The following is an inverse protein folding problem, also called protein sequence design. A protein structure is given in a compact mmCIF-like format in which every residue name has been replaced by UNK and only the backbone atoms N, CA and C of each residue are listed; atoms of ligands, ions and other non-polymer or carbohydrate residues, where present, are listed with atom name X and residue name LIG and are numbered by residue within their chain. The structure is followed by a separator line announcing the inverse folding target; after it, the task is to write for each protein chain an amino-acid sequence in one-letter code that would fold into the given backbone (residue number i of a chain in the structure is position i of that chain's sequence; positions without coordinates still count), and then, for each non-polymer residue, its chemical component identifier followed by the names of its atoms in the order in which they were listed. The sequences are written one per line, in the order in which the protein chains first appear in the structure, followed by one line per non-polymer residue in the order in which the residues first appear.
data_IF_594791228712
#
_entry.id   IF_594791228712
#
_cell.length_a   1.000
_cell.length_b   1.000
_cell.length_c   1.000
_cell.angle_alpha   90.00
_cell.angle_beta   90.00
_cell.angle_gamma   90.00
#
_symmetry.space_group_name_H-M   'P 1'
#
loop_
_entity.id
_entity.type
_entity.pdbx_description
1 polymer ?
#
# COMPACT_ATOMS: atom_id res chain seq x y z
N UNK A 1 -23.30 14.15 7.25
CA UNK A 1 -22.96 13.81 8.41
C UNK A 1 -21.59 14.37 9.61
N UNK A 2 -20.61 14.62 8.34
CA UNK A 2 -19.85 15.17 8.93
C UNK A 2 -18.52 14.48 9.69
N UNK A 3 -18.74 13.29 10.43
CA UNK A 3 -17.40 12.55 10.51
C UNK A 3 -16.50 12.13 10.09
N UNK A 4 -15.41 11.32 10.37
CA UNK A 4 -14.18 11.31 10.05
C UNK A 4 -14.48 9.04 9.95
N UNK A 5 -13.35 8.77 9.33
CA UNK A 5 -12.57 8.02 9.15
C UNK A 5 -11.47 7.43 9.89
N UNK A 6 -10.85 6.49 10.31
CA UNK A 6 -9.61 6.09 10.75
C UNK A 6 -9.06 5.02 10.78
N UNK A 7 -7.87 4.69 10.37
CA UNK A 7 -7.68 3.17 10.30
C UNK A 7 -6.35 3.39 11.13
N UNK A 8 -5.81 2.38 11.24
CA UNK A 8 -4.81 1.79 12.53
C UNK A 8 -4.76 0.20 12.73
N UNK A 9 -4.00 -0.35 13.63
CA UNK A 9 -3.49 -1.28 14.24
C UNK A 9 -4.39 -1.32 15.49
N UNK A 10 -4.29 -2.79 15.62
CA UNK A 10 -4.72 -3.25 17.17
C UNK A 10 -3.66 -4.19 17.02
N UNK A 11 -2.82 -4.48 18.97
CA UNK A 11 -2.39 -5.33 18.97
C UNK A 11 -2.91 -6.03 20.30
N UNK A 12 -2.98 -7.63 19.83
CA UNK A 12 -3.55 -8.37 21.03
C UNK A 12 -1.97 -8.91 21.92
N UNK A 13 -1.12 -8.78 21.35
CA UNK A 13 0.06 -8.57 22.14
C UNK A 13 1.81 -8.20 21.33
N UNK A 14 2.94 -8.56 21.75
CA UNK A 14 4.14 -7.93 20.40
C UNK A 14 4.02 -8.22 18.73
N UNK A 15 3.94 -9.12 18.71
CA UNK A 15 3.87 -9.92 17.28
C UNK A 15 2.23 -10.04 16.62
N UNK A 16 0.92 -9.54 17.40
CA UNK A 16 0.07 -9.75 17.12
C UNK A 16 -0.91 -8.74 16.38
N UNK A 17 -0.54 -8.01 15.58
CA UNK A 17 -1.62 -6.78 15.30
C UNK A 17 -3.16 -7.30 14.38
N UNK A 18 -4.01 -6.50 14.27
CA UNK A 18 -5.54 -6.71 13.50
C UNK A 18 -5.48 -5.06 12.86
N UNK A 19 -6.01 -5.01 11.44
CA UNK A 19 -6.75 -3.90 10.90
C UNK A 19 -7.96 -3.37 11.99
N UNK A 20 -7.64 -2.04 12.55
CA UNK A 20 -8.95 -1.43 13.05
C UNK A 20 -9.17 -0.49 12.48
N UNK A 21 -10.35 0.08 11.94
CA UNK A 21 -11.08 0.54 10.94
C UNK A 21 -12.35 1.38 12.10
N UNK A 22 -12.10 2.64 12.24
CA UNK A 22 -12.86 3.53 12.91
C UNK A 22 -13.88 4.31 12.17
N UNK A 23 -15.09 4.64 12.79
CA UNK A 23 -16.04 5.58 12.11
C UNK A 23 -15.71 6.49 13.54
N UNK A 24 -16.00 7.88 13.19
CA UNK A 24 -15.89 8.96 14.44
C UNK A 24 -17.20 9.56 14.04
N UNK A 25 -17.46 10.78 14.65
CA UNK A 25 -18.38 11.23 14.50
C UNK A 25 -17.09 13.04 14.25
N UNK A 26 -17.97 14.42 14.14
CA UNK A 26 -17.48 15.23 13.96
C UNK A 26 -16.79 15.75 15.05
N UNK A 27 -16.88 15.78 16.51
CA UNK A 27 -16.01 15.37 17.69
C UNK A 27 -14.87 15.05 17.68
N UNK A 28 -14.74 13.23 16.87
CA UNK A 28 -13.93 12.57 16.91
C UNK A 28 -14.77 11.31 18.20
N UNK A 29 -15.68 11.19 18.38
CA UNK A 29 -16.17 10.29 19.15
C UNK A 29 -16.48 9.03 18.55
N UNK A 30 -16.63 7.91 18.43
CA UNK A 30 -16.33 6.45 18.32
C UNK A 30 -17.78 6.25 17.85
N UNK A 31 -18.40 6.41 16.56
CA UNK A 31 -19.45 5.98 16.55
C UNK A 31 -19.48 4.40 16.38
N UNK A 32 -18.73 3.79 15.87
CA UNK A 32 -18.26 2.21 15.69
C UNK A 32 -16.53 1.92 15.57
N UNK A 33 -16.20 0.82 15.65
CA UNK A 33 -15.25 0.50 15.30
C UNK A 33 -15.00 -1.14 14.87
N UNK A 34 -14.11 -1.60 14.18
CA UNK A 34 -14.29 -3.01 13.07
C UNK A 34 -13.19 -3.41 13.27
N UNK A 35 -12.78 -4.39 13.46
CA UNK A 35 -11.23 -5.08 13.49
C UNK A 35 -11.36 -6.30 12.51
N UNK A 36 -10.02 -6.75 11.58
CA UNK A 36 -9.86 -7.10 10.47
C UNK A 36 -8.80 -8.09 10.76
N UNK A 37 -8.88 -9.47 10.88
CA UNK A 37 -7.83 -10.64 10.56
C UNK A 37 -8.53 -11.28 9.52
N UNK A 38 -7.10 -12.15 8.98
CA UNK A 38 -6.88 -13.07 7.42
C UNK A 38 -7.58 -13.92 8.24
N UNK A 39 -8.64 -15.35 8.06
CA UNK A 39 -8.38 -16.45 8.37
C UNK A 39 -7.88 -16.46 9.62
N UNK A 40 -7.95 -16.16 10.83
CA UNK A 40 -7.71 -16.28 11.94
C UNK A 40 -6.61 -16.22 11.99
N UNK A 41 -5.39 -15.52 11.11
CA UNK A 41 -4.67 -15.28 10.87
C UNK A 41 -4.15 -14.08 10.68
N UNK A 42 -3.01 -13.30 11.63
CA UNK A 42 -2.79 -11.64 11.80
C UNK A 42 -2.40 -11.08 10.81
N UNK A 43 -3.08 -10.08 9.80
CA UNK A 43 -2.28 -9.27 9.10
C UNK A 43 -0.84 -8.42 9.84
N UNK A 44 0.09 -8.64 9.26
CA UNK A 44 1.22 -7.99 9.92
C UNK A 44 1.91 -6.37 9.45
N UNK A 45 0.56 -6.10 8.30
CA UNK A 45 0.89 -4.22 7.98
C UNK A 45 -0.27 -3.67 7.81
N UNK A 46 -0.81 -2.93 7.84
CA UNK A 46 -1.76 -2.11 7.03
C UNK A 46 -0.92 -1.11 5.95
N UNK A 47 -0.50 -0.99 4.86
CA UNK A 47 0.28 -0.13 3.89
C UNK A 47 -0.44 0.95 4.00
N UNK A 48 -1.70 0.70 3.14
CA UNK A 48 -2.11 1.39 2.60
C UNK A 48 -3.98 1.89 2.21
N UNK A 49 -4.83 2.58 2.33
CA UNK A 49 -6.19 2.17 2.23
C UNK A 49 -6.82 3.47 1.06
N UNK A 50 -7.81 3.12 0.46
CA UNK A 50 -8.90 4.45 -0.03
C UNK A 50 -10.31 4.12 0.45
N UNK A 51 -11.05 5.67 0.10
CA UNK A 51 -12.39 5.46 -0.14
C UNK A 51 -12.68 4.66 -1.14
N UNK A 52 -13.54 3.89 -1.51
CA UNK A 52 -14.19 3.79 -2.80
C UNK A 52 -15.25 4.08 -3.34
N UNK A 53 -15.56 4.19 -4.73
CA UNK A 53 -17.09 4.93 -5.00
C UNK A 53 -18.15 4.52 -4.49
N UNK A 54 -18.13 3.51 -4.03
CA UNK A 54 -19.49 2.63 -3.48
C UNK A 54 -19.51 3.09 -2.11
N UNK A 55 -18.89 4.41 -1.57
CA UNK A 55 -18.73 4.58 -0.11
C UNK A 55 -17.84 3.52 0.94
N UNK A 56 -17.71 2.60 0.47
CA UNK A 56 -17.16 1.67 1.16
C UNK A 56 -15.54 1.70 1.04
N UNK A 57 -14.66 0.77 1.70
CA UNK A 57 -12.73 1.06 1.58
C UNK A 57 -12.18 -0.30 0.77
N UNK A 58 -11.61 -0.30 0.64
CA UNK A 58 -9.99 -0.77 -0.19
C UNK A 58 -9.30 -0.76 0.61
N UNK A 59 -8.73 -1.80 1.36
CA UNK A 59 -7.28 -1.77 2.60
C UNK A 59 -6.55 -2.75 1.56
N UNK A 60 -5.13 -2.51 1.88
CA UNK A 60 -3.86 -3.51 1.09
C UNK A 60 -2.89 -3.36 2.35
N UNK A 61 -2.07 -4.30 2.57
CA UNK A 61 -1.02 -4.39 3.14
C UNK A 61 -0.54 -6.07 3.54
N UNK A 62 0.06 -6.44 4.17
CA UNK A 62 0.56 -7.49 4.38
C UNK A 62 -0.04 -8.82 5.28
N UNK A 63 0.19 -9.92 5.12
CA UNK A 63 -0.34 -11.16 5.90
C UNK A 63 0.77 -12.18 5.66
N UNK A 64 2.14 -12.19 7.18
CA UNK A 64 2.26 -13.67 7.87
C UNK A 64 1.55 -14.70 8.26
N UNK A 65 1.52 -15.55 7.66
CA UNK A 65 0.95 -17.01 8.40
C UNK A 65 1.99 -18.05 9.28
N UNK A 66 1.60 -19.08 10.24
CA UNK A 66 1.86 -19.40 10.83
C UNK A 66 3.12 -20.58 10.38
N UNK A 67 2.40 -20.78 8.78
CA UNK A 67 3.20 -22.36 8.42
C UNK A 67 4.34 -21.67 7.47
N UNK A 68 5.10 -20.29 7.66
CA UNK A 68 5.88 -19.30 7.10
C UNK A 68 5.47 -18.84 5.89
N UNK A 69 4.13 -18.98 5.49
CA UNK A 69 3.76 -18.58 3.95
C UNK A 69 3.87 -16.90 4.08
N UNK A 70 3.89 -16.02 3.31
CA UNK A 70 3.66 -14.56 3.57
C UNK A 70 3.04 -14.25 2.32
N UNK A 71 2.53 -12.87 2.39
CA UNK A 71 1.67 -12.43 0.91
C UNK A 71 1.37 -11.26 1.42
N UNK A 72 0.67 -10.22 -0.17
CA UNK A 72 0.16 -9.25 0.02
C UNK A 72 -1.52 -9.91 0.06
N UNK A 73 -2.09 -8.78 0.98
CA UNK A 73 -3.50 -8.94 1.67
C UNK A 73 -4.31 -7.69 1.00
N UNK A 74 -5.60 -7.66 0.62
CA UNK A 74 -6.50 -6.93 -0.18
C UNK A 74 -7.70 -7.14 0.46
N UNK A 75 -8.04 -5.96 0.94
CA UNK A 75 -9.59 -6.35 2.02
C UNK A 75 -11.26 -5.27 1.44
N UNK A 76 -12.12 -5.65 0.38
CA UNK A 76 -13.05 -4.76 0.34
C UNK A 76 -14.03 -4.49 1.98
N UNK A 77 -14.35 -3.51 2.41
CA UNK A 77 -15.95 -3.39 3.06
C UNK A 77 -16.52 -2.75 2.39
N UNK A 78 -17.31 -2.70 2.64
CA UNK A 78 -18.74 -1.41 2.70
C UNK A 78 -18.81 -0.54 3.61
N UNK A 79 -19.70 0.49 3.47
CA UNK A 79 -19.72 2.06 4.22
C UNK A 79 -19.98 1.51 5.96
N UNK A 80 -20.52 0.66 5.92
CA UNK A 80 -21.00 0.30 7.68
C UNK A 80 -19.09 -0.62 8.14
N UNK A 81 -18.47 -0.71 7.44
CA UNK A 81 -17.30 -1.58 7.28
C UNK A 81 -17.62 -3.47 7.74
N UNK A 82 -18.85 -3.36 6.67
CA UNK A 82 -18.59 -4.88 6.50
C UNK A 82 -18.10 -5.74 5.56
N UNK A 83 -17.48 -6.76 5.47
CA UNK A 83 -16.66 -7.38 4.46
C UNK A 83 -17.31 -7.52 3.49
N UNK A 84 -16.92 -7.39 1.94
CA UNK A 84 -17.22 -7.56 1.02
C UNK A 84 -16.48 -8.32 -0.15
N UNK A 85 -15.13 -8.67 0.35
CA UNK A 85 -14.49 -9.73 -0.19
C UNK A 85 -12.83 -9.47 0.21
N UNK A 86 -12.18 -10.48 -0.04
CA UNK A 86 -11.12 -10.74 0.91
C UNK A 86 -9.70 -11.41 -0.31
N UNK A 87 -8.99 -10.60 -0.59
CA UNK A 87 -8.15 -11.78 -1.39
C UNK A 87 -6.45 -11.60 -0.81
N UNK A 88 -5.96 -12.98 -0.78
CA UNK A 88 -4.22 -13.20 -0.72
C UNK A 88 -3.76 -13.39 -1.89
N UNK A 89 -2.50 -12.72 -1.95
CA UNK A 89 -1.23 -13.30 -2.46
C UNK A 89 -0.20 -13.39 -2.03
N UNK A 90 -0.33 -15.10 -1.72
CA UNK A 90 0.88 -15.33 -0.95
C UNK A 90 1.92 -15.95 -2.34
N UNK A 91 3.01 -16.78 -1.52
CA UNK A 91 4.17 -17.35 -2.61
C UNK A 91 4.86 -18.63 -1.36
N UNK A 92 4.87 -19.76 -2.07
CA UNK A 92 5.26 -20.53 -0.94
C UNK A 92 6.89 -20.50 -0.53
N UNK A 93 7.39 -20.33 0.85
CA UNK A 93 9.05 -20.09 0.61
C UNK A 93 9.06 -18.54 1.77
N UNK A 94 10.34 -18.84 2.43
CA UNK A 94 10.44 -17.97 3.45
C UNK A 94 10.70 -16.58 2.71
N UNK A 95 9.96 -15.76 2.19
CA UNK A 95 10.05 -14.67 1.56
C UNK A 95 9.78 -13.62 2.15
N UNK A 96 10.34 -13.08 3.41
CA UNK A 96 10.18 -12.56 4.79
C UNK A 96 9.35 -11.32 4.75
N UNK A 97 9.15 -10.45 3.57
CA UNK A 97 8.15 -9.20 4.23
C UNK A 97 7.62 -8.76 2.15
N UNK A 98 6.78 -9.60 2.32
CA UNK A 98 6.13 -8.57 0.99
C UNK A 98 4.95 -7.66 1.82
N UNK A 99 4.68 -6.59 1.19
CA UNK A 99 3.93 -5.44 1.82
C UNK A 99 3.46 -4.90 0.30
N UNK A 100 2.01 -4.22 0.20
CA UNK A 100 1.34 -3.39 -0.40
C UNK A 100 1.51 -1.94 0.24
N UNK A 101 1.99 -1.02 -0.04
CA UNK A 101 2.43 0.44 0.67
C UNK A 101 1.28 0.86 0.71
N UNK A 102 0.88 1.39 -0.08
CA UNK A 102 -0.65 2.09 -1.17
C UNK A 102 -1.37 1.31 -1.93
N UNK A 103 -2.42 1.61 -1.98
CA UNK A 103 -3.40 1.49 -2.70
C UNK A 103 -4.69 2.71 -2.80
N UNK A 104 -5.02 2.22 -4.17
CA UNK A 104 -5.56 3.82 -4.92
C UNK A 104 -7.23 2.99 -5.78
N UNK A 105 -8.41 3.25 -5.74
CA UNK A 105 -9.36 2.96 -6.63
C UNK A 105 -9.30 4.02 -7.59
N UNK A 106 -9.22 3.46 -8.95
CA UNK A 106 -9.18 4.16 -10.23
C UNK A 106 -11.18 4.52 -10.66
N UNK A 107 -10.66 5.32 -11.58
CA UNK A 107 -11.86 6.00 -12.08
C UNK A 107 -12.73 4.51 -12.81
N UNK A 108 -12.05 3.79 -12.97
CA UNK A 108 -13.02 2.53 -14.05
C UNK A 108 -12.91 1.28 -13.26
N UNK A 109 -12.96 1.25 -11.56
CA UNK A 109 -13.32 1.10 -10.60
C UNK A 109 -12.74 -0.23 -10.05
N UNK A 110 -11.42 -0.31 -10.90
CA UNK A 110 -10.33 -1.10 -10.63
C UNK A 110 -9.60 -0.22 -9.16
N UNK A 111 -8.14 -1.25 -9.39
CA UNK A 111 -7.47 -0.43 -7.78
C UNK A 111 -5.88 -0.41 -8.64
N UNK A 112 -5.06 0.43 -8.39
CA UNK A 112 -3.86 0.28 -8.02
C UNK A 112 -2.93 0.60 -6.77
N UNK A 113 -1.90 -0.17 -6.85
CA UNK A 113 -1.04 -0.12 -5.70
C UNK A 113 0.53 -0.79 -5.59
N UNK A 114 0.70 -0.18 -4.58
CA UNK A 114 2.74 -0.10 -4.83
C UNK A 114 3.33 -0.83 -3.48
N UNK A 115 4.38 -1.11 -3.49
CA UNK A 115 5.10 -1.39 -2.55
C UNK A 115 6.00 -2.41 -2.43
N UNK A 116 6.45 -3.19 -1.77
CA UNK A 116 7.58 -4.67 -2.19
C UNK A 116 6.55 -6.05 -2.57
N UNK A 117 6.48 -6.96 -3.84
CA UNK A 117 6.02 -7.91 -4.29
C UNK A 117 7.55 -9.00 -3.85
N UNK A 118 8.68 -9.23 -3.42
CA UNK A 118 9.55 -10.26 -2.95
C UNK A 118 10.38 -9.82 -1.85
N UNK A 119 11.42 -10.66 -1.53
CA UNK A 119 12.97 -10.65 -1.00
C UNK A 119 13.54 -9.71 -1.51
N UNK A 120 13.78 -9.55 -2.77
CA UNK A 120 14.65 -8.61 -3.42
C UNK A 120 14.61 -7.07 -3.49
N UNK A 121 13.58 -6.92 -2.39
CA UNK A 121 13.29 -5.41 -1.89
C UNK A 121 13.13 -4.64 -3.82
N UNK A 122 12.34 -5.03 -4.68
CA UNK A 122 12.14 -4.65 -6.00
C UNK A 122 10.96 -3.78 -5.49
N UNK A 123 10.82 -2.24 -6.19
CA UNK A 123 9.67 -1.88 -5.98
C UNK A 123 8.22 -2.10 -7.30
N UNK A 124 7.36 -2.24 -7.12
CA UNK A 124 6.65 -2.51 -7.38
C UNK A 124 5.28 -1.87 -7.82
N UNK A 125 4.68 -1.84 -8.83
CA UNK A 125 3.35 -1.27 -8.64
C UNK A 125 2.46 -2.70 -9.31
N UNK A 126 0.94 -2.86 -8.87
CA UNK A 126 0.56 -3.85 -9.38
C UNK A 126 -1.05 -3.32 -9.67
N UNK A 127 -1.42 -3.11 -10.85
CA UNK A 127 -2.80 -2.74 -11.19
C UNK A 127 -4.60 -4.33 -11.12
N UNK A 128 -4.89 -4.13 -10.12
CA UNK A 128 -5.80 -5.05 -10.26
C UNK A 128 -7.47 -4.65 -10.55
N UNK A 129 -8.36 -5.25 -10.99
CA UNK A 129 -9.72 -5.18 -11.94
C UNK A 129 -10.61 -4.83 -10.46
N UNK A 130 -11.71 -4.52 -10.14
CA UNK A 130 -12.75 -4.22 -9.36
C UNK A 130 -12.89 -5.26 -8.13
N UNK A 131 -12.48 -6.71 -9.01
CA UNK A 131 -12.85 -8.26 -7.99
C UNK A 131 -11.74 -7.90 -7.34
N UNK A 132 -10.16 -7.21 -7.78
CA UNK A 132 -8.96 -7.97 -6.80
C UNK A 132 -8.50 -8.43 -7.50
N UNK A 133 -8.59 -9.28 -9.29
CA UNK A 133 -7.86 -9.96 -9.96
C UNK A 133 -6.72 -9.04 -10.79
N UNK A 134 -5.58 -10.06 -10.74
CA UNK A 134 -4.60 -8.76 -10.97
C UNK A 134 -4.06 -8.98 -12.21
N UNK A 135 -4.37 -7.48 -12.79
CA UNK A 135 -4.51 -6.93 -14.22
C UNK A 135 -3.12 -6.76 -14.94
N UNK A 136 -2.20 -6.73 -14.59
CA UNK A 136 -0.96 -6.51 -14.48
C UNK A 136 -0.11 -6.21 -13.18
N UNK A 137 1.37 -6.68 -12.99
CA UNK A 137 2.64 -6.56 -12.18
C UNK A 137 3.83 -5.25 -12.71
N UNK A 138 4.38 -4.42 -12.35
CA UNK A 138 5.52 -3.88 -13.09
C UNK A 138 6.28 -4.00 -11.80
N UNK A 139 7.82 -4.08 -12.12
CA UNK A 139 8.86 -4.03 -11.16
C UNK A 139 9.69 -3.59 -11.93
N UNK A 140 10.25 -2.18 -11.11
CA UNK A 140 10.81 -1.00 -11.51
C UNK A 140 12.72 -1.36 -10.55
N UNK A 141 13.44 -1.93 -11.03
CA UNK A 141 14.68 -2.49 -10.84
C UNK A 141 15.91 -0.81 -10.76
N UNK A 142 15.83 0.03 -9.77
CA UNK A 142 17.09 0.90 -9.85
C UNK A 142 17.94 0.87 -9.26
N UNK A 143 17.81 0.44 -8.15
CA UNK A 143 19.02 -0.32 -7.12
C UNK A 143 18.61 -1.78 -6.02
N UNK A 144 19.83 -2.05 -5.76
CA UNK A 144 18.75 -2.84 -4.61
C UNK A 144 19.04 -2.52 -3.28
N UNK A 145 17.63 -2.87 -3.18
CA UNK A 145 16.80 -2.36 -1.44
C UNK A 145 15.72 -1.35 -1.90
N UNK A 146 15.21 -1.26 -2.26
CA UNK A 146 14.10 -0.13 -3.28
C UNK A 146 12.61 -0.57 -2.77
N UNK A 147 11.56 0.11 -2.09
CA UNK A 147 10.17 0.38 -2.36
C UNK A 147 9.30 1.12 -2.55
N UNK A 148 8.36 1.38 -3.32
CA UNK A 148 7.00 2.43 -4.01
C UNK A 148 6.13 2.64 -2.58
N UNK A 149 6.03 3.83 -1.76
CA UNK A 149 5.60 4.40 -0.65
C UNK A 149 4.10 4.66 -0.58
N UNK A 150 3.97 5.17 -2.09
CA UNK A 150 3.10 5.70 -2.60
C UNK A 150 2.26 5.83 -4.20
N UNK A 151 1.05 5.56 -4.67
CA UNK A 151 1.03 5.89 -5.75
C UNK A 151 -0.51 7.12 -5.87
N UNK A 152 -0.04 7.78 -7.31
CA UNK A 152 -1.58 8.39 -7.42
C UNK A 152 -1.74 8.41 -9.17
N UNK A 153 -2.95 8.34 -9.46
CA UNK A 153 -3.38 8.62 -10.35
C UNK A 153 -2.85 10.37 -11.28
N UNK A 154 -1.96 9.84 -12.46
CA UNK A 154 -1.18 11.13 -12.95
C UNK A 154 -2.90 11.80 -13.75
N UNK A 155 -2.35 13.38 -13.94
CA UNK A 155 -3.59 13.90 -14.39
C UNK A 155 -3.54 14.31 -16.04
N UNK A 156 -2.55 13.05 -16.84
CA UNK A 156 -1.85 13.37 -18.27
C UNK A 156 -2.05 11.99 -18.65
N UNK A 157 -2.53 10.94 -17.69
CA UNK A 157 -2.69 9.68 -17.99
C UNK A 157 -1.78 8.69 -17.24
N UNK A 158 -1.74 7.50 -16.86
CA UNK A 158 -1.02 7.03 -16.21
C UNK A 158 -1.06 6.57 -14.44
N UNK A 159 0.31 6.69 -13.76
CA UNK A 159 0.69 6.99 -12.69
C UNK A 159 2.30 7.93 -12.28
N UNK A 160 1.86 8.61 -11.08
CA UNK A 160 2.92 8.78 -10.65
C UNK A 160 3.10 7.82 -8.67
N UNK A 161 4.21 7.59 -8.98
CA UNK A 161 4.60 7.08 -7.77
C UNK A 161 6.00 7.74 -6.87
N UNK A 162 6.16 7.37 -5.67
CA UNK A 162 7.08 7.77 -5.01
C UNK A 162 7.66 7.08 -3.89
N UNK A 163 8.91 6.48 -3.50
CA UNK A 163 9.65 6.21 -2.05
C UNK A 163 10.82 5.98 -1.99
N UNK A 164 11.56 4.69 -1.93
CA UNK A 164 12.85 4.95 -1.95
C UNK A 164 13.57 3.86 -2.41
N UNK A 165 14.90 4.24 -2.95
CA UNK A 165 15.66 3.51 -3.48
C UNK A 165 17.57 3.31 -2.33
N UNK A 166 17.86 2.38 -2.10
CA UNK A 166 19.14 2.20 -1.31
C UNK A 166 20.35 2.86 -2.23
N UNK A 167 20.95 3.64 -2.08
CA UNK A 167 21.95 3.97 -2.62
C UNK A 167 23.60 3.59 -2.00
N UNK A 168 24.73 3.51 -2.30
CA UNK A 168 25.65 3.72 -1.89
C UNK A 168 26.12 4.34 -0.45
N UNK A 169 25.21 5.47 -0.68
CA UNK A 169 25.30 6.52 1.05
C UNK A 169 24.27 6.71 1.65
N UNK A 170 22.88 5.79 1.38
CA UNK A 170 21.90 5.88 2.08
C UNK A 170 20.68 5.69 1.34
N UNK A 171 19.22 5.79 1.74
CA UNK A 171 17.94 6.21 1.21
C UNK A 171 18.33 7.43 0.44
N UNK A 172 18.11 7.07 -0.77
CA UNK A 172 17.76 8.54 -1.92
C UNK A 172 15.97 8.31 -2.19
N UNK A 173 15.31 9.56 -2.30
CA UNK A 173 13.96 9.12 -2.36
C UNK A 173 14.00 9.11 -4.03
N UNK A 174 12.71 8.39 -4.60
CA UNK A 174 12.41 7.91 -5.53
C UNK A 174 11.08 8.72 -6.11
N UNK A 175 11.46 8.91 -7.64
CA UNK A 175 10.04 8.93 -7.86
C UNK A 175 9.90 9.01 -9.37
N UNK A 176 8.54 7.65 -9.24
CA UNK A 176 8.56 7.52 -10.97
C UNK A 176 7.27 7.95 -11.88
N UNK A 177 7.53 7.71 -12.91
CA UNK A 177 6.30 8.48 -13.89
C UNK A 177 6.14 7.14 -14.79
N UNK A 178 4.69 6.87 -14.67
CA UNK A 178 4.64 5.69 -15.74
C UNK A 178 3.44 6.36 -16.97
N UNK A 179 2.72 5.49 -17.93
CA UNK A 179 1.69 5.10 -18.43
C UNK A 179 0.90 4.51 -17.97
N UNK A 180 -0.47 4.20 -18.35
CA UNK A 180 -1.64 3.70 -18.25
C UNK A 180 -1.55 2.46 -17.81
N UNK A 181 -0.11 1.82 -18.34
CA UNK A 181 -0.27 0.26 -18.50
C UNK A 181 1.36 0.28 -17.38
N UNK A 182 1.24 1.34 -16.81
CA UNK A 182 2.41 1.60 -15.63
C UNK A 182 4.17 0.83 -15.93
N UNK A 183 4.27 0.94 -17.48
CA UNK A 183 5.75 0.93 -17.77
C UNK A 183 6.14 2.33 -17.82
N UNK A 184 7.76 2.42 -17.63
CA UNK A 184 7.99 3.68 -17.13
C UNK A 184 8.03 4.59 -18.45
N UNK A 185 8.02 6.24 -17.64
CA UNK A 185 8.52 7.22 -18.86
C UNK A 185 9.44 7.86 -18.68
N UNK A 186 9.98 8.26 -16.94
CA UNK A 186 10.71 8.40 -16.78
C UNK A 186 10.97 8.04 -14.50
N UNK A 187 12.04 8.08 -14.17
CA UNK A 187 12.12 8.37 -12.54
C UNK A 187 12.87 9.53 -12.56
N UNK A 188 13.07 9.90 -11.27
CA UNK A 188 13.95 10.94 -10.48
C UNK A 188 14.97 10.24 -9.23
N UNK A 189 15.98 10.77 -8.80
CA UNK A 189 16.37 10.16 -7.80
C UNK A 189 17.19 11.87 -6.86
N UNK A 190 16.60 11.72 -5.90
CA UNK A 190 16.82 12.79 -4.47
C UNK A 190 17.49 12.35 -3.43
N UNK A 191 18.73 12.49 -3.89
CA UNK A 191 19.99 12.24 -2.61
C UNK A 191 19.61 13.78 -1.34
N UNK A 192 19.96 12.98 -0.01
CA UNK A 192 19.83 14.06 0.87
C UNK A 192 21.99 14.54 0.67
N UNK A 193 21.73 15.43 -0.06
CA UNK A 193 23.12 15.80 -0.07
C UNK A 193 23.35 16.95 1.16
N UNK A 194 24.52 16.08 2.12
CA UNK A 194 24.79 16.67 3.03
C UNK A 194 25.71 18.01 3.83
N UNK A 195 25.34 18.62 2.20
CA UNK A 195 26.18 20.14 2.45
C UNK A 195 24.52 20.37 2.26
N UNK A 196 23.94 21.72 3.41
CA UNK A 196 23.72 23.11 3.09
C UNK A 196 24.88 23.68 2.26
N UNK A 197 24.29 24.08 0.74
CA UNK A 197 24.60 25.42 0.30
C UNK A 197 24.17 26.75 0.55
N UNK A 198 24.91 27.33 1.74
CA UNK A 198 24.27 28.83 2.40
C UNK A 198 23.41 29.10 0.63
N UNK A 199 22.15 29.50 0.48
CA UNK A 199 21.68 30.54 -0.16
C UNK A 199 22.08 32.12 0.70
N UNK A 200 23.59 32.78 0.45
CA UNK A 200 23.11 34.48 0.29
C UNK A 200 22.76 34.82 -0.13
N UNK A 201 21.56 35.90 0.19
CA UNK A 201 20.55 36.73 -0.35
C UNK A 201 21.14 37.66 -0.94
#
# INVERSE_FOLDING_TARGET
DGGYYALGATSEDTWRFSILLLRLDAAGDTLWSKTYAYQDTLPTNLGGYDLTADGGFILAGSVAKPDSTAGVYLLKVDAAGNKLWEKFYGWPGNNPYPALEDIVQLSDGGYIATGQWNSYQIPRMVRFDAQGDTLWTRSFQFSTGDELWAVRPAHNGGFIACGSVTGFAGYNALVVRTDDMGNELWHKLYALNTKAVDIEL
#
